data_IF_963839932347
#
_entry.id   IF_963839932347
#
_cell.length_a   1.000
_cell.length_b   1.000
_cell.length_c   1.000
_cell.angle_alpha   90.00
_cell.angle_beta   90.00
_cell.angle_gamma   90.00
#
_symmetry.space_group_name_H-M   'P 1'
#
loop_
_entity.id
_entity.type
_entity.pdbx_description
1 polymer ?
#
# COMPACT_ATOMS: atom_id res chain seq x y z
N UNK A 1 -5.25 -14.64 3.09
CA UNK A 1 -4.36 -13.65 4.24
C UNK A 1 -4.86 -12.70 4.84
N UNK A 2 -4.46 -12.61 5.84
CA UNK A 2 -5.05 -11.75 6.94
C UNK A 2 -4.63 -9.95 7.44
N UNK A 3 -5.61 -9.09 6.86
CA UNK A 3 -4.85 -8.05 7.30
C UNK A 3 -4.78 -7.38 9.03
N UNK A 4 -4.05 -6.59 8.92
CA UNK A 4 -4.37 -5.77 10.40
C UNK A 4 -5.30 -5.72 11.11
N UNK A 5 -5.69 -6.41 12.27
CA UNK A 5 -7.01 -6.21 12.88
C UNK A 5 -7.25 -4.66 13.40
N UNK A 6 -8.87 -4.73 13.95
CA UNK A 6 -9.01 -3.62 14.08
C UNK A 6 -8.52 -2.38 15.26
N UNK A 7 -8.13 -3.59 16.04
CA UNK A 7 -7.65 -2.70 17.22
C UNK A 7 -6.40 -1.93 17.41
N UNK A 8 -5.75 -2.63 15.97
CA UNK A 8 -4.54 -2.26 15.46
C UNK A 8 -4.25 -0.96 14.62
N UNK A 9 -5.66 -1.06 13.82
CA UNK A 9 -5.86 0.45 12.86
C UNK A 9 -5.91 1.83 13.69
N UNK A 10 -5.69 2.81 12.81
CA UNK A 10 -5.89 3.87 13.51
C UNK A 10 -7.30 4.31 13.49
N UNK A 11 -7.96 5.15 14.80
CA UNK A 11 -9.13 5.16 14.98
C UNK A 11 -10.07 5.26 13.95
N UNK A 12 -9.98 6.41 13.01
CA UNK A 12 -10.83 6.77 12.06
C UNK A 12 -10.53 6.07 10.52
N UNK A 13 -9.82 4.79 10.51
CA UNK A 13 -9.62 4.44 9.35
C UNK A 13 -10.50 2.72 9.35
N UNK A 14 -11.46 2.15 7.95
CA UNK A 14 -11.63 1.36 7.70
C UNK A 14 -11.16 0.92 6.62
N UNK A 15 -10.85 -0.54 5.99
CA UNK A 15 -10.93 -0.46 5.02
C UNK A 15 -11.49 -0.19 3.78
N UNK A 16 -11.26 0.03 2.68
CA UNK A 16 -12.11 -0.18 1.31
C UNK A 16 -12.64 -0.90 1.42
N UNK A 17 -14.07 -1.04 0.86
CA UNK A 17 -14.73 -2.76 0.55
C UNK A 17 -14.20 -3.14 -0.46
N UNK A 18 -13.49 -2.64 -1.39
CA UNK A 18 -12.75 -3.08 -2.46
C UNK A 18 -11.20 -3.85 -2.04
N UNK A 19 -10.63 -3.15 -1.19
CA UNK A 19 -9.51 -4.07 -0.78
C UNK A 19 -10.15 -5.46 0.13
N UNK A 20 -11.11 -5.56 1.23
CA UNK A 20 -11.39 -6.78 2.00
C UNK A 20 -12.06 -7.52 0.51
N UNK A 21 -13.05 -7.18 -0.19
CA UNK A 21 -13.08 -8.04 -1.40
C UNK A 21 -11.73 -8.83 -1.94
N UNK A 22 -10.64 -8.21 -2.48
CA UNK A 22 -9.30 -8.83 -3.22
C UNK A 22 -8.65 -9.91 -2.16
N UNK A 23 -8.93 -9.40 -1.01
CA UNK A 23 -8.19 -10.40 0.34
C UNK A 23 -9.18 -11.44 0.65
N UNK A 24 -10.49 -11.27 0.12
CA UNK A 24 -11.58 -12.53 -0.20
C UNK A 24 -11.45 -13.46 -0.86
N UNK A 25 -11.14 -12.61 -2.17
CA UNK A 25 -10.59 -13.73 -3.08
C UNK A 25 -9.70 -14.33 -3.23
N UNK A 26 -8.41 -14.19 -2.96
CA UNK A 26 -7.25 -14.49 -2.57
C UNK A 26 -6.00 -13.57 -4.07
N UNK A 27 -6.83 -12.20 -4.52
CA UNK A 27 -5.76 -11.79 -5.51
C UNK A 27 -4.57 -10.72 -4.64
N UNK A 28 -3.98 -11.43 -3.69
CA UNK A 28 -3.06 -10.87 -3.38
C UNK A 28 -1.74 -10.76 -3.65
N UNK A 29 -1.56 -11.63 -4.77
CA UNK A 29 -0.22 -11.90 -5.67
C UNK A 29 0.00 -11.30 -6.81
N UNK A 30 -0.37 -10.32 -7.29
CA UNK A 30 -0.33 -9.62 -8.51
C UNK A 30 1.26 -8.99 -8.83
N UNK A 31 2.25 -9.58 -9.07
CA UNK A 31 4.04 -9.46 -9.48
C UNK A 31 3.81 -8.75 -10.28
N UNK A 32 4.01 -7.59 -10.37
CA UNK A 32 5.20 -7.37 -8.82
C UNK A 32 4.86 -6.67 -7.94
N UNK A 33 2.82 -5.74 -7.79
CA UNK A 33 2.97 -6.11 -6.77
C UNK A 33 2.52 -7.24 -6.01
N UNK A 34 2.26 -6.96 -4.03
CA UNK A 34 2.08 -7.82 -3.50
C UNK A 34 1.21 -7.41 -2.48
N UNK A 35 -0.04 -7.79 -1.82
CA UNK A 35 -0.48 -7.23 -1.08
C UNK A 35 0.09 -7.66 0.60
N UNK A 36 0.12 -6.83 1.31
CA UNK A 36 1.03 -7.25 2.95
C UNK A 36 -0.05 -8.10 3.64
N UNK A 37 0.78 -8.83 4.19
CA UNK A 37 -0.12 -9.40 5.74
C UNK A 37 0.35 -8.37 6.85
N UNK A 38 -0.70 -8.45 8.00
CA UNK A 38 -0.39 -8.01 9.06
C UNK A 38 1.02 -7.78 9.70
N UNK A 39 1.71 -8.81 9.76
CA UNK A 39 3.31 -8.92 9.98
C UNK A 39 4.22 -7.41 9.33
N UNK A 40 3.86 -7.90 7.36
CA UNK A 40 4.39 -7.16 6.79
C UNK A 40 4.06 -5.05 7.11
N UNK A 41 2.83 -5.48 7.04
CA UNK A 41 2.52 -3.81 7.39
C UNK A 41 3.02 -3.04 8.33
N UNK A 42 2.67 -4.26 9.70
CA UNK A 42 3.61 -3.18 10.53
C UNK A 42 5.10 -2.92 10.52
N UNK A 43 5.71 -3.71 10.16
CA UNK A 43 7.29 -3.86 9.53
C UNK A 43 7.36 -2.64 8.36
N UNK A 44 6.67 -2.44 7.55
CA UNK A 44 7.10 -1.50 6.83
C UNK A 44 6.11 0.03 7.84
N UNK A 45 5.26 -0.08 8.35
CA UNK A 45 4.77 1.25 8.74
C UNK A 45 5.67 1.53 10.03
N UNK A 46 6.50 0.89 10.41
CA UNK A 46 6.95 1.00 11.35
C UNK A 46 8.78 1.97 10.64
N UNK A 47 8.78 1.33 9.43
CA UNK A 47 10.27 1.88 8.83
C UNK A 47 10.05 3.23 8.63
N UNK A 48 8.28 3.18 7.47
CA UNK A 48 8.40 4.54 6.88
C UNK A 48 8.07 5.81 8.00
N UNK A 49 7.43 5.26 9.32
CA UNK A 49 7.37 6.62 10.35
C UNK A 49 8.93 6.79 11.08
N UNK A 50 9.91 5.70 10.74
CA UNK A 50 11.38 6.66 11.25
C UNK A 50 12.09 7.31 10.73
N UNK A 51 11.54 7.31 8.80
CA UNK A 51 12.32 8.02 7.25
C UNK A 51 11.47 8.64 7.35
N UNK A 52 10.19 8.39 7.50
CA UNK A 52 9.26 10.07 7.67
C UNK A 52 8.40 10.33 8.19
N UNK A 53 9.13 10.76 9.18
CA UNK A 53 7.91 11.31 10.33
C UNK A 53 6.93 12.45 10.66
N UNK A 54 7.23 13.05 9.15
CA UNK A 54 5.88 13.79 9.12
C UNK A 54 4.82 13.35 8.05
N UNK A 55 5.17 12.16 7.80
CA UNK A 55 4.30 11.25 7.36
C UNK A 55 3.11 10.14 7.81
N UNK A 56 1.74 10.65 7.57
CA UNK A 56 0.80 9.41 8.25
C UNK A 56 0.23 8.64 7.21
N UNK A 57 0.89 7.40 7.30
CA UNK A 57 0.93 6.43 6.19
C UNK A 57 0.58 4.88 6.67
N UNK A 58 -0.42 3.83 5.92
CA UNK A 58 -0.78 2.75 6.60
C UNK A 58 -0.61 1.99 5.03
N UNK A 59 0.51 1.47 4.98
CA UNK A 59 1.09 0.49 4.18
C UNK A 59 0.36 -0.54 3.80
N UNK A 60 0.37 -1.44 2.61
CA UNK A 60 -0.90 -2.31 2.12
C UNK A 60 -0.63 -3.27 0.66
N UNK A 61 0.73 -2.86 0.42
CA UNK A 61 1.17 -3.37 -1.19
C UNK A 61 2.33 -3.04 -0.56
N UNK A 62 3.42 -3.76 -1.25
CA UNK A 62 5.10 -3.66 -1.93
C UNK A 62 4.85 -3.93 -3.43
N UNK A 63 5.75 -3.62 -4.08
CA UNK A 63 6.75 -4.02 -4.81
C UNK A 63 7.78 -4.46 -4.46
N UNK A 64 7.52 -6.03 -5.52
CA UNK A 64 8.70 -6.86 -4.78
C UNK A 64 10.18 -6.78 -5.82
N UNK A 65 10.33 -5.90 -7.21
CA UNK A 65 11.11 -5.64 -7.96
C UNK A 65 11.71 -4.35 -7.85
N UNK A 66 11.36 -3.32 -6.62
CA UNK A 66 12.17 -2.18 -5.97
C UNK A 66 11.33 -1.79 -4.86
N UNK A 67 11.63 -0.73 -4.29
CA UNK A 67 11.19 -0.39 -3.00
C UNK A 67 10.29 -0.15 -2.84
N UNK A 68 9.14 -0.03 -3.58
CA UNK A 68 7.81 1.30 -3.89
C UNK A 68 6.68 0.10 -2.74
N UNK A 69 6.01 0.92 -2.18
CA UNK A 69 5.46 0.62 -1.03
C UNK A 69 3.76 2.03 -1.54
N UNK A 70 2.66 1.04 -1.68
CA UNK A 70 1.45 1.54 -1.89
C UNK A 70 0.97 1.41 -0.09
N UNK A 71 0.30 2.95 0.03
CA UNK A 71 0.09 3.37 1.21
C UNK A 71 -1.46 4.18 1.17
N UNK A 72 -2.18 3.77 1.96
CA UNK A 72 -2.90 4.94 2.53
C UNK A 72 -2.92 6.15 2.90
N UNK A 73 -2.87 7.60 2.74
CA UNK A 73 -2.58 8.24 3.17
C UNK A 73 -3.66 8.86 4.79
N UNK A 74 -3.11 8.81 5.44
CA UNK A 74 -4.34 9.32 6.69
C UNK A 74 -4.12 10.50 6.85
N UNK A 75 -3.45 11.76 6.69
CA UNK A 75 -3.30 12.93 6.34
C UNK A 75 -4.67 13.59 5.73
N UNK A 76 -4.96 12.65 4.56
CA UNK A 76 -5.68 13.03 3.52
C UNK A 76 -7.23 12.16 3.31
N UNK A 77 -7.31 11.46 4.39
CA UNK A 77 -8.65 10.60 4.47
C UNK A 77 -8.34 8.66 4.09
N UNK A 78 -9.24 7.89 4.31
CA UNK A 78 -9.54 6.54 4.18
C UNK A 78 -9.05 5.94 2.59
N UNK A 79 -9.23 7.02 1.76
CA UNK A 79 -9.38 6.71 -0.16
C UNK A 79 -8.35 7.06 -0.46
N UNK A 80 -7.10 8.24 -0.87
CA UNK A 80 -6.31 8.60 -1.07
C UNK A 80 -4.95 7.15 -1.61
N UNK A 81 -4.83 6.79 -2.50
CA UNK A 81 -3.10 5.96 -2.20
C UNK A 81 -1.97 6.46 -2.53
N UNK A 82 -1.05 6.36 -2.22
CA UNK A 82 0.16 7.20 -2.04
C UNK A 82 1.41 5.83 -2.48
N UNK A 83 2.44 6.20 -3.74
CA UNK A 83 3.23 5.37 -3.65
C UNK A 83 4.34 5.85 -3.72
N UNK A 84 5.17 5.20 -2.06
CA UNK A 84 6.15 5.85 -1.77
C UNK A 84 7.43 4.71 -1.98
N UNK A 85 8.35 5.53 -2.44
CA UNK A 85 9.92 4.45 -2.71
C UNK A 85 10.74 4.48 -1.26
N UNK A 86 10.64 3.83 -0.65
CA UNK A 86 10.82 3.87 0.56
C UNK A 86 11.74 4.07 1.11
N UNK A 87 13.41 3.75 0.18
CA UNK A 87 14.55 4.34 1.05
C UNK A 87 15.06 5.89 0.44
N UNK A 88 13.72 6.46 -0.48
CA UNK A 88 14.67 7.99 -0.71
C UNK A 88 14.35 8.99 0.35
N UNK A 89 15.20 9.95 -0.18
CA UNK A 89 15.91 11.09 0.81
C UNK A 89 14.50 11.48 1.30
N UNK A 90 13.94 12.23 2.66
CA UNK A 90 12.28 12.99 2.88
C UNK A 90 13.04 13.53 1.79
N UNK A 91 11.34 13.87 1.21
CA UNK A 91 11.25 14.79 -0.01
C UNK A 91 11.24 14.29 -1.16
N UNK A 92 11.65 13.61 -1.23
CA UNK A 92 11.54 12.25 -2.70
C UNK A 92 11.22 11.66 -2.58
N UNK A 93 10.42 10.59 -1.95
CA UNK A 93 10.22 9.64 -1.82
C UNK A 93 8.65 9.31 -2.42
N UNK A 94 7.94 10.60 -2.71
CA UNK A 94 6.59 10.23 -3.27
C UNK A 94 6.61 9.72 -5.19
N UNK A 95 6.16 8.86 -5.40
CA UNK A 95 6.36 8.61 -6.61
C UNK A 95 4.66 7.99 -7.76
N UNK A 96 3.91 8.22 -7.12
CA UNK A 96 2.45 8.59 -7.76
C UNK A 96 1.79 8.46 -6.28
N UNK A 97 0.18 8.85 -7.13
CA UNK A 97 -1.45 9.45 -6.35
C UNK A 97 -2.03 8.19 -6.74
N UNK A 98 -3.34 7.84 -6.44
CA UNK A 98 -4.31 7.09 -6.96
C UNK A 98 -5.54 8.17 -6.05
N UNK A 99 -6.71 8.31 -6.35
CA UNK A 99 -8.00 8.65 -5.97
C UNK A 99 -8.46 7.82 -5.25
N UNK A 100 -8.15 6.31 -5.44
CA UNK A 100 -9.17 5.52 -4.41
C UNK A 100 -8.05 4.02 -5.10
N UNK A 101 -8.36 3.12 -3.86
CA UNK A 101 -7.97 1.79 -3.71
C UNK A 101 -7.96 1.09 -5.31
N UNK A 102 -8.93 1.36 -6.03
CA UNK A 102 -9.76 0.71 -7.22
C UNK A 102 -8.83 1.36 -8.40
N UNK A 103 -9.00 2.47 -8.06
CA UNK A 103 -8.27 3.17 -8.86
C UNK A 103 -6.29 2.71 -9.11
N UNK A 104 -5.53 2.56 -8.18
CA UNK A 104 -4.64 1.84 -7.67
C UNK A 104 -4.61 0.35 -8.27
N UNK A 105 -5.60 -0.32 -8.15
CA UNK A 105 -5.90 -1.56 -8.55
C UNK A 105 -5.90 -2.06 -9.88
N UNK A 106 -6.02 -1.12 -10.39
CA UNK A 106 -6.19 -0.83 -12.17
C UNK A 106 -4.92 -1.05 -12.43
N UNK A 107 -3.90 -0.02 -12.09
CA UNK A 107 -2.80 0.09 -12.42
C UNK A 107 -1.63 -1.45 -12.04
N UNK A 108 -1.97 -1.87 -10.77
CA UNK A 108 -1.27 -2.86 -9.88
C UNK A 108 -1.69 -4.40 -10.95
N UNK A 109 -3.25 -3.91 -11.85
CA UNK A 109 -3.10 -5.09 -12.71
C UNK A 109 -2.64 -4.92 -14.26
N UNK A 110 -3.04 -3.54 -14.59
CA UNK A 110 -1.69 -3.54 -15.74
C UNK A 110 -0.25 -3.85 -15.27
N UNK A 111 0.29 -3.08 -14.50
CA UNK A 111 1.85 -3.85 -14.11
C UNK A 111 2.15 -4.99 -14.15
N UNK A 112 1.16 -5.99 -13.77
CA UNK A 112 1.04 -7.59 -13.68
C UNK A 112 1.06 -8.10 -15.04
N UNK A 113 0.06 -7.55 -16.20
CA UNK A 113 0.01 -7.84 -17.48
C UNK A 113 1.28 -7.33 -18.07
N UNK A 114 1.74 -6.42 -17.56
CA UNK A 114 2.94 -5.81 -18.62
C UNK A 114 4.21 -6.98 -17.77
N UNK A 115 4.66 -6.63 -16.69
CA UNK A 115 5.82 -7.19 -16.12
C UNK A 115 5.89 -8.74 -16.93
N UNK A 116 4.97 -10.21 -17.16
CA UNK A 116 5.84 -11.05 -17.81
C UNK A 116 5.97 -10.47 -19.23
N UNK A 117 6.16 -9.60 -19.96
CA UNK A 117 6.41 -8.94 -21.27
C UNK A 117 8.05 -8.86 -21.26
N UNK A 118 8.59 -8.64 -19.97
CA UNK A 118 10.20 -7.75 -19.83
C UNK A 118 11.19 -8.31 -19.71
#
# INVERSE_FOLDING_TARGET
>A
MKPLSTERLPKDFWYPTGYIRVLESGLVDLEPWKILDAEQVEFHREGLALRYPARRLLPFANRQDMDDIACWDLERGNQPVVIIHDYASPGWESRGEFADFYSWLREAVEDFIIFDQV
#
